data_IF_217678492107
#
_entry.id   IF_217678492107
#
_cell.length_a   1.000
_cell.length_b   1.000
_cell.length_c   1.000
_cell.angle_alpha   90.00
_cell.angle_beta   90.00
_cell.angle_gamma   90.00
#
_symmetry.space_group_name_H-M   'P 1'
#
loop_
_entity.id
_entity.type
_entity.pdbx_description
1 polymer ?
#
# COMPACT_ATOMS: atom_id res chain seq x y z
N UNK A 1 -18.00 -25.07 13.66
CA UNK A 1 -17.38 -25.52 12.21
C UNK A 1 -16.35 -24.66 12.30
N UNK A 2 -14.97 -24.83 12.48
CA UNK A 2 -13.78 -23.71 12.24
C UNK A 2 -13.45 -24.00 10.44
N UNK A 3 -13.83 -23.32 10.03
CA UNK A 3 -13.06 -23.15 8.60
C UNK A 3 -11.89 -22.10 9.13
N UNK A 4 -10.23 -23.04 8.91
CA UNK A 4 -9.40 -21.97 9.10
C UNK A 4 -9.19 -21.18 8.08
N UNK A 5 -9.39 -20.35 7.89
CA UNK A 5 -9.30 -19.25 6.46
C UNK A 5 -7.70 -19.26 6.54
N UNK A 6 -6.81 -19.86 6.19
CA UNK A 6 -5.77 -19.98 5.28
C UNK A 6 -5.08 -18.21 4.50
N UNK A 7 -4.46 -17.62 5.62
CA UNK A 7 -3.98 -16.31 4.92
C UNK A 7 -3.58 -16.39 3.67
N UNK A 8 -4.28 -15.30 2.85
CA UNK A 8 -4.28 -15.07 1.27
C UNK A 8 -2.95 -14.06 0.71
N UNK A 9 -1.87 -14.44 0.95
CA UNK A 9 -0.76 -13.23 0.90
C UNK A 9 -0.24 -13.61 -0.78
N UNK A 10 -0.30 -12.48 -1.47
CA UNK A 10 0.36 -12.48 -2.88
C UNK A 10 1.33 -11.73 -3.14
N UNK A 11 2.62 -11.82 -3.47
CA UNK A 11 2.99 -10.51 -4.16
C UNK A 11 2.84 -10.62 -5.90
N UNK A 12 3.03 -9.28 -6.34
CA UNK A 12 2.84 -9.03 -8.05
C UNK A 12 3.81 -8.52 -8.55
N UNK A 13 3.97 -8.66 -9.76
CA UNK A 13 5.00 -8.07 -10.49
C UNK A 13 4.66 -6.64 -11.13
N UNK A 14 3.18 -6.55 -11.49
CA UNK A 14 2.31 -6.03 -11.84
C UNK A 14 1.29 -4.84 -11.04
N UNK A 15 1.23 -3.67 -11.17
CA UNK A 15 0.52 -3.19 -9.72
C UNK A 15 -0.86 -3.49 -10.83
N UNK A 16 -1.19 -3.04 -12.02
CA UNK A 16 -2.41 -3.28 -12.50
C UNK A 16 -3.13 -5.00 -12.35
N UNK A 17 -2.16 -5.97 -12.44
CA UNK A 17 -2.58 -7.47 -11.91
C UNK A 17 -3.15 -7.63 -10.63
N UNK A 18 -2.11 -6.68 -9.24
CA UNK A 18 -2.84 -6.61 -8.39
C UNK A 18 -4.21 -6.08 -8.26
N UNK A 19 -4.19 -4.76 -8.66
CA UNK A 19 -5.47 -3.94 -8.71
C UNK A 19 -7.10 -5.16 -9.32
N UNK A 20 -6.75 -5.46 -10.36
CA UNK A 20 -7.44 -6.40 -11.26
C UNK A 20 -7.76 -7.88 -10.11
N UNK A 21 -7.11 -8.52 -9.36
CA UNK A 21 -7.19 -9.43 -8.34
C UNK A 21 -7.82 -8.96 -6.92
N UNK A 22 -7.26 -8.05 -6.24
CA UNK A 22 -8.23 -6.87 -5.29
C UNK A 22 -9.53 -6.65 -5.75
N UNK A 23 -9.94 -6.27 -7.19
CA UNK A 23 -11.15 -5.84 -7.54
C UNK A 23 -12.13 -7.28 -7.76
N UNK A 24 -11.66 -8.07 -8.32
CA UNK A 24 -12.65 -9.76 -8.04
C UNK A 24 -12.90 -9.84 -6.76
N UNK A 25 -11.56 -9.69 -5.71
CA UNK A 25 -12.08 -9.73 -4.20
C UNK A 25 -13.06 -8.80 -3.70
N UNK A 26 -13.55 -7.36 -4.26
CA UNK A 26 -14.09 -6.65 -3.87
C UNK A 26 -15.33 -7.35 -4.32
N UNK A 27 -15.71 -7.37 -5.34
CA UNK A 27 -17.22 -7.88 -5.83
C UNK A 27 -17.86 -8.56 -5.25
N UNK A 28 -17.23 -9.33 -4.27
CA UNK A 28 -18.21 -9.75 -2.95
C UNK A 28 -18.80 -9.36 -2.21
N UNK A 29 -18.54 -8.59 -1.52
CA UNK A 29 -18.68 -7.41 -0.29
C UNK A 29 -18.28 -6.45 -0.30
N UNK A 30 -17.72 -5.54 -1.53
CA UNK A 30 -17.05 -4.05 -1.22
C UNK A 30 -16.12 -3.97 -0.17
N UNK A 31 -15.68 -5.05 0.41
CA UNK A 31 -14.58 -4.95 1.94
C UNK A 31 -13.17 -4.87 1.53
N UNK A 32 -12.57 -4.57 0.41
CA UNK A 32 -11.62 -4.66 -0.32
C UNK A 32 -10.89 -3.26 -0.73
N UNK A 33 -9.50 -2.99 -0.38
CA UNK A 33 -9.04 -1.57 -0.74
C UNK A 33 -7.74 -1.45 -0.91
N UNK A 34 -7.09 -0.54 -2.09
CA UNK A 34 -5.69 -0.68 -1.96
C UNK A 34 -5.10 0.48 -1.65
N UNK A 35 -3.49 -0.01 -0.81
CA UNK A 35 -3.33 0.99 -0.23
C UNK A 35 -1.92 1.12 -0.17
N UNK A 36 -1.26 2.60 0.29
CA UNK A 36 0.64 2.76 -0.01
C UNK A 36 0.96 3.69 1.04
N UNK A 37 2.19 3.02 0.76
CA UNK A 37 3.11 4.00 1.64
C UNK A 37 3.04 5.57 1.52
N UNK A 38 3.95 6.69 1.74
CA UNK A 38 3.84 8.07 1.87
C UNK A 38 5.54 7.99 0.69
N UNK A 39 4.91 7.18 -0.51
CA UNK A 39 6.22 7.64 -1.85
C UNK A 39 5.72 8.71 -2.57
N UNK A 40 4.40 9.11 -2.66
CA UNK A 40 4.05 9.82 -3.51
C UNK A 40 2.96 11.11 -3.14
N UNK A 41 3.59 12.40 -3.77
CA UNK A 41 3.08 13.73 -3.61
C UNK A 41 1.55 13.73 -3.79
N UNK A 42 1.03 14.63 -3.23
CA UNK A 42 -0.36 14.83 -3.03
C UNK A 42 -0.37 15.90 -3.81
N UNK A 43 -0.42 15.77 -5.13
CA UNK A 43 -0.79 16.71 -6.47
C UNK A 43 -2.08 17.06 -6.53
N UNK A 44 -3.31 15.99 -6.59
CA UNK A 44 -4.81 16.22 -6.61
C UNK A 44 -5.11 17.44 -5.78
N UNK A 45 -4.63 17.29 -4.14
CA UNK A 45 -5.57 17.26 -2.90
C UNK A 45 -5.66 18.77 -3.06
N UNK A 46 -5.39 20.39 -4.24
CA UNK A 46 -6.30 21.24 -4.02
C UNK A 46 -6.56 21.29 -5.76
N UNK A 47 -6.36 20.55 -6.42
CA UNK A 47 -6.55 20.47 -7.90
C UNK A 47 -6.73 19.10 -8.58
N UNK A 48 -8.08 18.71 -8.17
CA UNK A 48 -8.87 17.39 -8.14
C UNK A 48 -8.95 17.16 -9.82
N UNK A 49 -8.57 17.58 -10.99
CA UNK A 49 -8.48 17.62 -12.16
C UNK A 49 -8.74 16.11 -12.83
N UNK A 50 -9.42 15.76 -13.38
CA UNK A 50 -9.70 14.11 -14.21
C UNK A 50 -8.12 13.90 -14.24
N UNK A 51 -7.55 14.45 -15.33
CA UNK A 51 -6.60 13.81 -16.20
C UNK A 51 -4.92 14.00 -14.85
N UNK A 52 -4.94 14.24 -13.61
CA UNK A 52 -3.87 14.74 -13.30
C UNK A 52 -3.87 13.18 -12.09
N UNK A 53 -3.04 12.79 -11.67
CA UNK A 53 -3.16 11.23 -10.66
C UNK A 53 -2.14 11.51 -9.95
N UNK A 54 -1.98 10.98 -8.27
CA UNK A 54 -1.18 11.59 -7.34
C UNK A 54 0.25 10.32 -7.26
N UNK A 55 -0.11 8.89 -7.73
CA UNK A 55 0.71 7.61 -8.42
C UNK A 55 0.63 7.01 -9.60
N UNK A 56 1.77 7.76 -9.99
CA UNK A 56 2.38 6.86 -11.50
C UNK A 56 3.26 5.63 -11.56
N UNK A 57 3.15 4.49 -11.80
CA UNK A 57 4.18 3.40 -11.50
C UNK A 57 3.90 2.54 -13.04
N UNK A 58 4.83 1.54 -13.01
CA UNK A 58 5.21 0.94 -14.23
C UNK A 58 3.67 0.57 -15.01
N UNK A 59 3.73 -0.27 -16.35
CA UNK A 59 2.69 -0.68 -16.72
C UNK A 59 1.27 0.30 -17.15
N UNK A 60 1.75 1.97 -16.65
CA UNK A 60 0.68 2.83 -17.25
C UNK A 60 -0.34 2.61 -15.80
N UNK A 61 -0.07 1.88 -14.58
CA UNK A 61 -0.61 2.39 -13.61
C UNK A 61 -0.99 3.37 -13.26
N UNK A 62 -1.97 4.16 -12.98
CA UNK A 62 -2.44 5.41 -12.13
C UNK A 62 -3.71 5.53 -11.29
N UNK A 63 -3.11 6.19 -10.46
CA UNK A 63 -4.46 6.52 -8.99
C UNK A 63 -4.21 7.13 -8.44
N UNK A 64 -5.39 7.88 -7.23
CA UNK A 64 -5.39 9.27 -6.51
C UNK A 64 -5.40 8.76 -5.29
N UNK A 65 -5.19 9.30 -4.51
CA UNK A 65 -4.82 9.92 -2.72
C UNK A 65 -6.29 9.40 -2.81
N UNK A 66 -6.93 8.98 -1.65
CA UNK A 66 -8.51 9.11 -1.15
C UNK A 66 -8.42 10.53 -1.19
N UNK A 67 -9.61 10.94 -1.25
CA UNK A 67 -10.58 12.47 -0.45
C UNK A 67 -11.16 12.07 0.79
N UNK A 68 -10.47 13.15 1.47
CA UNK A 68 -10.45 13.61 3.45
C UNK A 68 -11.77 12.65 4.01
N UNK A 69 -12.89 11.86 3.18
CA UNK A 69 -13.33 11.27 4.20
C UNK A 69 -13.46 9.57 4.26
N UNK A 70 -12.73 9.13 4.93
CA UNK A 70 -12.12 8.26 5.19
C UNK A 70 -13.40 6.85 5.19
N UNK A 71 -14.05 7.40 6.28
CA UNK A 71 -15.43 6.26 6.40
C UNK A 71 -16.13 6.05 5.33
N UNK A 72 -16.82 6.67 3.97
CA UNK A 72 -16.91 6.72 3.50
C UNK A 72 -16.37 6.01 1.82
N UNK A 73 -14.87 6.41 2.22
CA UNK A 73 -14.34 5.58 1.10
C UNK A 73 -13.94 4.40 1.35
N UNK A 74 -14.03 4.14 2.60
CA UNK A 74 -13.87 2.53 3.03
C UNK A 74 -15.31 1.68 2.40
N UNK A 75 -16.56 2.50 2.21
CA UNK A 75 -17.75 1.31 2.04
C UNK A 75 -18.52 2.22 0.59
N UNK A 76 -17.85 3.26 0.38
CA UNK A 76 -18.29 3.38 -1.39
C UNK A 76 -18.02 2.56 -2.29
N UNK A 77 -18.69 2.20 -3.31
CA UNK A 77 -18.08 1.53 -4.93
C UNK A 77 -17.36 2.47 -5.32
N UNK A 78 -17.76 3.63 -5.57
CA UNK A 78 -17.04 4.62 -6.55
C UNK A 78 -15.91 5.01 -6.13
N UNK A 79 -15.29 4.32 -5.32
CA UNK A 79 -13.97 4.52 -4.09
C UNK A 79 -12.91 3.58 -4.27
N UNK A 80 -13.23 2.77 -4.99
CA UNK A 80 -12.29 1.38 -5.29
C UNK A 80 -10.91 1.82 -5.80
N UNK A 81 -10.80 2.85 -6.77
CA UNK A 81 -9.76 3.02 -7.80
C UNK A 81 -8.74 4.52 -6.82
N UNK A 82 -9.68 4.70 -5.66
CA UNK A 82 -8.49 5.33 -4.93
C UNK A 82 -7.73 4.71 -4.07
N UNK A 83 -6.88 4.89 -3.92
CA UNK A 83 -5.97 4.43 -2.61
C UNK A 83 -5.25 5.59 -1.10
N UNK A 84 -5.32 4.24 -0.33
CA UNK A 84 -6.17 5.01 0.97
C UNK A 84 -4.42 4.95 1.58
N UNK A 85 -4.07 5.30 2.35
CA UNK A 85 -2.73 5.83 3.45
C UNK A 85 -2.99 5.14 4.87
N UNK A 86 -1.88 5.46 5.39
CA UNK A 86 -1.65 4.79 7.28
C UNK A 86 -2.92 5.41 7.87
N UNK A 87 -3.09 6.78 7.83
CA UNK A 87 -4.40 7.14 8.14
C UNK A 87 -5.63 7.03 8.02
N UNK A 88 -5.67 7.24 6.60
CA UNK A 88 -7.22 6.85 5.90
C UNK A 88 -7.61 5.42 6.17
N UNK A 89 -6.94 4.46 6.47
CA UNK A 89 -6.90 2.84 7.02
C UNK A 89 -6.66 2.70 8.61
N UNK A 90 -6.69 3.86 9.17
CA UNK A 90 -6.65 3.63 10.95
C UNK A 90 -8.53 3.41 11.72
N UNK A 91 -8.23 1.99 12.08
CA UNK A 91 -9.24 2.08 12.68
C UNK A 91 -10.81 1.24 11.70
N UNK A 92 -9.70 0.75 10.57
CA UNK A 92 -10.64 0.30 9.13
C UNK A 92 -10.09 -1.22 9.38
N UNK A 93 -11.18 -2.04 8.86
CA UNK A 93 -10.80 -3.17 8.41
C UNK A 93 -11.28 -3.90 7.29
N UNK A 94 -10.48 -4.55 6.54
CA UNK A 94 -10.98 -4.80 5.31
C UNK A 94 -10.67 -6.08 4.91
N UNK A 95 -11.82 -7.13 3.86
CA UNK A 95 -11.39 -8.77 4.09
C UNK A 95 -10.15 -8.62 3.37
N UNK A 96 -9.79 -7.69 2.18
CA UNK A 96 -8.46 -8.04 1.40
C UNK A 96 -7.79 -6.60 1.06
N UNK A 97 -6.03 -6.63 1.36
CA UNK A 97 -6.11 -5.27 0.90
C UNK A 97 -4.95 -5.40 -0.27
N UNK A 98 -4.87 -4.39 -1.09
CA UNK A 98 -3.47 -4.16 -2.04
C UNK A 98 -2.05 -3.23 -1.44
N UNK A 99 -1.54 -3.34 -1.28
CA UNK A 99 -0.49 -2.54 -0.42
C UNK A 99 0.80 -2.52 -1.93
N UNK A 100 0.93 -1.14 -2.05
CA UNK A 100 2.37 -0.51 -3.03
C UNK A 100 3.30 -0.32 -2.18
N UNK A 101 4.08 -0.77 -1.91
CA UNK A 101 5.37 -0.97 -1.31
C UNK A 101 6.01 0.16 -2.49
N UNK A 102 6.46 1.17 -1.64
CA UNK A 102 7.41 2.28 -2.74
C UNK A 102 8.43 2.26 -2.22
N UNK A 103 9.66 3.10 -2.94
CA UNK A 103 11.26 3.38 -3.58
C UNK A 103 11.58 3.14 -1.39
N UNK A 104 10.66 3.62 -0.52
CA UNK A 104 11.41 4.07 0.49
C UNK A 104 11.69 2.70 1.08
N UNK A 105 11.10 1.38 0.97
CA UNK A 105 11.23 0.41 1.50
C UNK A 105 12.04 -0.64 0.25
N UNK A 106 13.47 -1.51 1.04
CA UNK A 106 13.98 -2.14 -0.32
C UNK A 106 14.84 -3.45 0.23
N UNK A 107 15.31 -4.44 -0.41
CA UNK A 107 15.90 -5.44 -0.32
C UNK A 107 17.91 -5.33 -0.87
N UNK A 108 18.71 -4.73 -0.30
CA UNK A 108 19.74 -4.97 0.19
C UNK A 108 20.73 -5.67 0.57
N UNK A 109 21.92 -6.20 -0.05
CA UNK A 109 22.97 -7.08 1.02
C UNK A 109 22.16 -8.17 1.39
N UNK A 110 20.84 -9.32 1.19
CA UNK A 110 20.57 -10.22 2.48
C UNK A 110 19.74 -9.52 3.42
N UNK A 111 19.30 -8.18 3.38
CA UNK A 111 18.46 -6.85 4.52
C UNK A 111 17.62 -6.18 3.79
N UNK A 112 16.25 -5.74 4.33
CA UNK A 112 15.55 -5.05 4.15
C UNK A 112 15.71 -3.60 4.61
N UNK A 113 16.50 -2.94 3.69
CA UNK A 113 16.75 -1.22 4.27
C UNK A 113 15.58 -0.58 4.40
N UNK A 114 15.37 1.12 4.94
CA UNK A 114 14.53 1.63 4.68
C UNK A 114 15.13 3.59 3.87
N UNK A 115 14.61 3.87 3.03
CA UNK A 115 15.34 5.13 2.79
C UNK A 115 13.83 6.58 2.94
N UNK A 116 14.57 7.44 3.85
CA UNK A 116 13.64 8.02 3.90
C UNK A 116 13.39 9.26 3.00
N UNK A 117 14.70 9.87 1.88
CA UNK A 117 14.77 10.09 0.70
C UNK A 117 13.78 10.08 0.07
N UNK A 118 13.32 8.80 -0.13
CA UNK A 118 12.22 8.64 -1.26
C UNK A 118 10.74 8.53 -1.16
N UNK A 119 10.27 9.20 0.31
CA UNK A 119 9.22 9.64 1.23
C UNK A 119 8.84 10.87 -0.04
N UNK A 120 7.95 11.08 0.25
CA UNK A 120 6.92 12.33 -0.62
C UNK A 120 7.67 13.74 0.15
N UNK A 121 7.61 15.01 -0.81
CA UNK A 121 8.18 16.14 0.24
C UNK A 121 6.70 16.43 0.64
N UNK A 122 5.46 16.26 0.28
CA UNK A 122 4.40 16.46 0.87
C UNK A 122 3.91 15.30 1.85
N UNK A 123 4.80 14.71 2.59
CA UNK A 123 5.01 13.49 3.78
C UNK A 123 5.01 14.53 4.84
N UNK A 124 3.99 15.13 5.88
CA UNK A 124 4.18 15.70 6.91
C UNK A 124 4.81 14.61 8.19
N UNK A 125 4.65 13.44 7.83
CA UNK A 125 4.99 12.19 8.88
C UNK A 125 6.27 12.03 9.77
N UNK A 126 7.48 12.82 8.58
CA UNK A 126 8.77 13.11 8.74
C UNK A 126 9.08 14.29 9.21
N UNK A 127 8.12 15.43 8.88
CA UNK A 127 8.71 16.87 8.87
C UNK A 127 8.96 16.83 10.43
N UNK A 128 10.45 17.64 10.83
CA UNK A 128 10.79 17.67 11.95
C UNK A 128 11.67 16.42 12.75
N UNK A 129 12.06 15.24 11.95
CA UNK A 129 12.98 14.47 12.10
C UNK A 129 14.39 14.73 10.85
N UNK A 130 15.11 15.74 12.08
CA UNK A 130 16.51 15.80 11.21
C UNK A 130 17.16 14.91 12.04
N UNK A 131 17.86 13.85 11.17
CA UNK A 131 19.02 13.85 11.61
C UNK A 131 18.41 11.98 11.93
N UNK A 132 17.51 11.65 12.62
CA UNK A 132 17.16 10.70 13.16
C UNK A 132 17.10 9.45 12.20
N UNK A 133 17.66 9.01 11.87
CA UNK A 133 17.65 7.78 10.77
C UNK A 133 16.78 6.33 11.49
N UNK A 134 17.10 6.13 12.45
CA UNK A 134 16.29 5.46 12.98
C UNK A 134 15.49 5.28 13.32
N UNK A 135 14.46 6.62 13.90
CA UNK A 135 12.88 7.09 13.71
C UNK A 135 12.22 7.28 12.33
N UNK A 136 13.31 7.39 11.85
CA UNK A 136 12.72 7.34 10.38
C UNK A 136 12.36 5.52 9.44
N UNK A 137 13.51 4.89 10.26
CA UNK A 137 13.55 3.62 9.82
C UNK A 137 12.39 2.68 10.60
N UNK A 138 11.91 2.86 11.79
CA UNK A 138 10.72 2.89 12.73
C UNK A 138 9.62 3.28 11.61
N UNK A 139 9.72 4.00 11.71
CA UNK A 139 8.02 4.77 10.94
C UNK A 139 7.64 4.39 9.44
N UNK A 140 9.36 3.89 8.80
CA UNK A 140 8.72 3.63 7.37
C UNK A 140 8.05 2.18 7.70
N UNK A 141 9.07 0.79 8.75
CA UNK A 141 8.47 -0.01 8.59
C UNK A 141 7.16 -0.60 9.46
N UNK A 142 7.21 0.43 10.27
CA UNK A 142 5.46 0.72 11.25
C UNK A 142 4.67 1.01 10.26
N UNK A 143 5.35 2.23 9.13
CA UNK A 143 3.97 2.23 8.20
C UNK A 143 3.23 0.83 7.11
N UNK A 144 4.69 -0.01 6.58
CA UNK A 144 4.35 -1.00 5.71
C UNK A 144 3.18 -2.02 6.73
N UNK A 145 3.94 -1.98 8.14
CA UNK A 145 3.77 -3.38 9.10
C UNK A 145 1.87 -3.19 9.43
N UNK A 146 1.75 -1.87 9.27
CA UNK A 146 0.18 -1.45 9.90
C UNK A 146 -0.95 -1.51 8.45
N UNK A 147 -0.24 -1.20 7.09
CA UNK A 147 -1.10 -1.18 6.24
C UNK A 147 -1.31 -3.03 5.44
N UNK A 148 -0.17 -3.68 5.78
CA UNK A 148 -0.24 -5.33 5.02
C UNK A 148 -0.85 -5.76 6.25
N UNK A 149 -1.31 -5.43 7.39
CA UNK A 149 -2.00 -5.97 8.21
C UNK A 149 -3.48 -5.89 8.70
N UNK A 150 -4.03 -4.65 7.20
CA UNK A 150 -5.32 -4.53 7.16
C UNK A 150 -6.38 -5.68 6.82
N UNK A 151 -5.80 -6.46 6.10
CA UNK A 151 -6.40 -7.19 5.19
C UNK A 151 -6.89 -8.65 6.46
N UNK A 152 -8.25 -8.97 7.02
CA UNK A 152 -8.53 -10.14 7.21
C UNK A 152 -8.23 -11.54 6.93
N UNK A 153 -8.56 -11.51 5.42
CA UNK A 153 -8.47 -12.80 5.00
C UNK A 153 -7.13 -13.01 3.69
N UNK A 154 -6.57 -11.74 4.11
CA UNK A 154 -5.02 -11.71 2.71
C UNK A 154 -5.21 -10.23 2.73
N UNK A 155 -3.47 -9.98 2.24
CA UNK A 155 -2.86 -9.13 1.35
C UNK A 155 -2.13 -9.60 0.34
N UNK A 156 -2.04 -8.25 -0.50
CA UNK A 156 -1.45 -8.80 -2.47
C UNK A 156 -0.64 -7.80 -2.20
N UNK A 157 1.00 -7.80 -2.06
CA UNK A 157 1.69 -6.91 -2.55
C UNK A 157 2.14 -6.54 -3.99
N UNK A 158 2.88 -5.21 -4.21
CA UNK A 158 3.31 -4.68 -5.35
C UNK A 158 4.75 -4.45 -4.62
N UNK A 159 5.82 -4.22 -4.92
CA UNK A 159 6.69 -3.98 -5.03
C UNK A 159 7.67 -3.24 -5.88
N UNK A 160 7.83 -2.06 -5.83
CA UNK A 160 8.58 -0.73 -6.74
C UNK A 160 10.35 -1.81 -6.78
N UNK A 161 10.79 -2.08 -5.65
CA UNK A 161 12.11 -2.88 -5.73
C UNK A 161 11.61 -4.14 -5.94
N UNK A 162 12.30 -4.89 -7.20
CA UNK A 162 12.27 -6.29 -7.34
C UNK A 162 13.21 -7.17 -6.84
N UNK A 163 14.24 -6.53 -6.06
CA UNK A 163 14.72 -7.19 -5.37
C UNK A 163 13.89 -7.83 -3.96
N UNK A 164 13.28 -6.57 -3.13
CA UNK A 164 12.43 -6.76 -2.21
C UNK A 164 11.06 -8.03 -2.51
N UNK A 165 10.74 -7.52 -3.56
CA UNK A 165 9.40 -8.73 -4.58
C UNK A 165 10.08 -9.64 -4.43
N UNK A 166 11.20 -10.30 -5.29
CA UNK A 166 11.65 -11.82 -4.92
C UNK A 166 11.72 -12.37 -3.34
N UNK A 167 12.54 -11.20 -2.48
CA UNK A 167 12.32 -11.46 -1.54
C UNK A 167 11.28 -12.14 -0.85
N UNK A 168 10.34 -11.20 -0.59
CA UNK A 168 9.10 -11.56 -0.21
C UNK A 168 8.14 -12.59 -1.23
N UNK A 169 8.40 -12.98 -2.46
CA UNK A 169 8.48 -14.14 -2.94
C UNK A 169 8.32 -15.35 -2.15
N UNK A 170 10.31 -15.64 -1.97
CA UNK A 170 10.48 -16.37 -1.47
C UNK A 170 10.28 -16.92 -0.59
N UNK A 171 10.24 -15.79 0.57
CA UNK A 171 9.75 -15.79 1.84
C UNK A 171 8.09 -16.74 2.48
N UNK A 172 7.38 -16.69 0.96
CA UNK A 172 6.01 -17.02 1.32
C UNK A 172 5.45 -17.74 0.57
N UNK A 173 6.16 -18.04 -0.57
CA UNK A 173 7.00 -19.94 -1.44
C UNK A 173 6.85 -20.35 -0.44
N UNK A 174 7.60 -20.35 0.94
CA UNK A 174 7.48 -21.37 2.26
C UNK A 174 6.56 -21.62 2.92
N UNK A 175 5.47 -20.97 2.69
CA UNK A 175 4.55 -20.76 3.57
C UNK A 175 3.19 -21.79 3.18
N UNK A 176 3.55 -22.49 1.93
CA UNK A 176 2.10 -22.66 1.30
C UNK A 176 2.59 -24.17 0.60
#
# INVERSE_FOLDING_TARGET
DGFEYQYDFRVFDCPNKLREALREKNKINNKSRMLAGYCYDWITKNNPREDIYDIELENGFMAKWNFSNTDTWAIDEDTFEQVGCIHTSQGLEFDYVGVIIGKDLRYRNGRVITDRTKRAKTDQSLRGIKGNEALADRIIRNTYKTLMSRGLKGCFVYCEDKALSEYLKSKFANIN
#
